data_IF_216083127096
#
_entry.id   IF_216083127096
#
_cell.length_a   1.000
_cell.length_b   1.000
_cell.length_c   1.000
_cell.angle_alpha   90.00
_cell.angle_beta   90.00
_cell.angle_gamma   90.00
#
_symmetry.space_group_name_H-M   'P 1'
#
loop_
_entity.id
_entity.type
_entity.pdbx_description
1 polymer ?
#
# COMPACT_ATOMS: atom_id res chain seq x y z
N UNK A 1 -17.29 7.80 -4.30
CA UNK A 1 -16.36 8.42 -4.66
C UNK A 1 -15.77 7.29 -6.11
N UNK A 2 -16.30 7.42 -7.24
CA UNK A 2 -15.59 6.49 -7.84
C UNK A 2 -13.70 6.61 -8.56
N UNK A 3 -13.00 5.48 -7.99
CA UNK A 3 -11.65 5.49 -8.38
C UNK A 3 -11.39 6.15 -9.52
N UNK A 4 -10.69 7.21 -9.54
CA UNK A 4 -9.86 7.53 -11.00
C UNK A 4 -9.39 6.86 -11.54
N UNK A 5 -8.77 5.89 -11.37
CA UNK A 5 -8.45 4.84 -11.57
C UNK A 5 -9.29 3.70 -13.10
N UNK A 6 -10.33 3.79 -12.35
CA UNK A 6 -11.52 2.98 -13.20
C UNK A 6 -11.78 4.15 -14.12
N UNK A 7 -12.04 5.60 -14.36
CA UNK A 7 -12.33 6.67 -14.93
C UNK A 7 -11.13 6.21 -16.37
N UNK A 8 -10.24 5.99 -15.79
CA UNK A 8 -8.97 6.20 -17.24
C UNK A 8 -8.64 5.00 -17.64
N UNK A 9 -9.16 3.86 -17.26
CA UNK A 9 -9.43 2.67 -17.85
C UNK A 9 -10.17 2.35 -19.06
N UNK A 10 -10.25 1.02 -19.64
CA UNK A 10 -11.00 0.72 -20.52
C UNK A 10 -12.12 0.17 -19.62
N UNK A 11 -12.37 0.09 -18.73
CA UNK A 11 -13.18 -0.47 -17.63
C UNK A 11 -14.87 0.04 -17.54
N UNK A 12 -14.56 1.42 -18.16
CA UNK A 12 -15.86 2.56 -17.67
C UNK A 12 -15.79 3.24 -19.03
N UNK A 13 -17.48 3.38 -19.24
CA UNK A 13 -17.95 4.00 -20.49
C UNK A 13 -18.57 5.24 -20.29
N UNK A 14 -18.45 6.22 -19.99
CA UNK A 14 -19.37 7.05 -20.03
C UNK A 14 -19.92 8.16 -21.37
N UNK A 15 -20.57 8.72 -21.50
CA UNK A 15 -20.84 9.89 -22.75
C UNK A 15 -20.60 10.93 -22.41
N UNK A 16 -20.08 11.67 -23.17
CA UNK A 16 -19.03 12.99 -23.00
C UNK A 16 -20.56 13.93 -22.49
N UNK A 17 -21.56 14.27 -22.62
CA UNK A 17 -22.71 15.02 -22.24
C UNK A 17 -22.80 14.47 -20.52
N UNK A 18 -22.64 13.13 -19.97
CA UNK A 18 -22.52 13.27 -18.27
C UNK A 18 -21.34 13.29 -17.81
N UNK A 19 -20.20 12.98 -18.33
CA UNK A 19 -19.13 13.54 -17.85
C UNK A 19 -19.12 15.33 -17.64
N UNK A 20 -19.78 16.25 -18.45
CA UNK A 20 -19.76 17.66 -18.41
C UNK A 20 -20.72 17.89 -17.22
N UNK A 21 -21.66 17.21 -16.98
CA UNK A 21 -22.50 17.70 -15.44
C UNK A 21 -21.89 16.73 -14.66
N UNK A 22 -20.44 16.64 -13.68
CA UNK A 22 -20.16 15.97 -13.15
C UNK A 22 -19.24 17.57 -12.56
N UNK A 23 -20.00 17.69 -11.02
CA UNK A 23 -18.88 18.80 -10.27
C UNK A 23 -17.63 18.73 -10.31
N UNK A 24 -17.05 17.69 -10.40
CA UNK A 24 -15.38 17.30 -10.01
C UNK A 24 -14.88 17.15 -11.84
N UNK A 25 -14.20 18.49 -11.98
CA UNK A 25 -13.32 18.11 -13.40
C UNK A 25 -12.07 17.03 -12.99
N UNK A 26 -11.98 16.89 -12.03
CA UNK A 26 -11.05 15.62 -12.41
C UNK A 26 -11.31 14.08 -12.56
N UNK A 27 -12.54 14.04 -12.72
CA UNK A 27 -12.98 13.16 -12.94
C UNK A 27 -13.43 12.58 -14.55
N UNK A 28 -13.70 14.19 -15.38
CA UNK A 28 -13.62 14.52 -16.88
C UNK A 28 -12.17 14.46 -17.24
N UNK A 29 -10.93 15.21 -16.65
CA UNK A 29 -9.77 15.29 -16.93
C UNK A 29 -8.85 14.17 -17.20
N UNK A 30 -9.73 12.91 -15.73
CA UNK A 30 -8.91 11.48 -15.94
C UNK A 30 -9.16 10.88 -17.15
N UNK A 31 -10.54 10.91 -17.06
CA UNK A 31 -11.22 10.10 -18.62
C UNK A 31 -10.81 10.51 -19.58
N UNK A 32 -11.06 11.89 -20.10
CA UNK A 32 -10.33 12.21 -21.57
C UNK A 32 -8.69 12.29 -21.29
N UNK A 33 -8.07 11.86 -20.38
CA UNK A 33 -6.32 12.05 -20.30
C UNK A 33 -6.17 13.26 -20.56
N UNK A 34 -6.54 14.51 -19.93
CA UNK A 34 -6.02 16.21 -20.84
C UNK A 34 -4.60 16.08 -20.08
N UNK A 35 -3.91 16.57 -20.54
CA UNK A 35 -2.55 16.52 -19.70
C UNK A 35 -2.38 18.21 -19.59
N UNK A 36 -3.51 18.96 -20.07
CA UNK A 36 -3.36 20.65 -20.28
C UNK A 36 -4.19 21.07 -18.45
N UNK A 37 -4.40 20.04 -18.34
CA UNK A 37 -4.99 20.89 -16.86
C UNK A 37 -4.22 20.39 -15.53
N UNK A 38 -4.07 21.36 -14.48
CA UNK A 38 -3.30 21.78 -13.43
C UNK A 38 -4.06 20.65 -11.94
N UNK A 39 -3.62 18.95 -12.62
CA UNK A 39 -4.14 18.21 -11.20
C UNK A 39 -3.53 18.58 -9.87
N UNK A 40 -2.49 19.45 -10.21
CA UNK A 40 -1.75 19.41 -8.95
C UNK A 40 -2.40 20.60 -8.23
N UNK A 41 -2.51 21.70 -8.48
CA UNK A 41 -2.80 22.76 -7.90
C UNK A 41 -4.58 22.75 -7.54
N UNK A 42 -5.24 21.93 -8.28
CA UNK A 42 -6.16 21.39 -7.78
C UNK A 42 -6.88 20.61 -6.97
N UNK A 43 -5.74 19.88 -6.58
CA UNK A 43 -5.91 18.43 -5.54
C UNK A 43 -5.57 19.53 -3.57
N UNK A 44 -6.00 20.17 -3.33
CA UNK A 44 -6.15 20.21 -1.74
C UNK A 44 -5.62 19.47 -0.89
N UNK A 45 -5.80 17.99 -1.06
CA UNK A 45 -6.03 16.42 -0.30
C UNK A 45 -6.01 15.30 -1.27
N UNK A 46 -5.03 14.76 -0.58
CA UNK A 46 -5.08 13.66 -1.68
C UNK A 46 -5.63 12.34 -0.56
N UNK A 47 -6.95 11.63 -0.64
CA UNK A 47 -7.76 11.22 -0.04
C UNK A 47 -7.41 9.43 0.15
N UNK A 48 -6.23 9.06 -1.26
CA UNK A 48 -6.18 7.95 -1.15
C UNK A 48 -4.90 8.55 0.30
N UNK A 49 -3.91 8.87 -0.34
CA UNK A 49 -2.80 8.94 0.41
C UNK A 49 -3.20 8.90 2.38
N UNK A 50 -3.96 9.85 2.23
CA UNK A 50 -4.96 10.23 3.79
C UNK A 50 -5.06 8.65 4.46
N UNK A 51 -6.03 8.51 3.38
CA UNK A 51 -6.42 6.63 3.93
C UNK A 51 -5.56 5.93 4.41
N UNK A 52 -4.26 5.74 3.64
CA UNK A 52 -3.21 4.98 3.41
C UNK A 52 -2.34 4.92 4.63
N UNK A 53 -2.63 6.34 5.11
CA UNK A 53 -1.53 6.51 6.30
C UNK A 53 -2.60 6.18 7.52
N UNK A 54 -3.86 6.41 7.66
CA UNK A 54 -4.66 6.39 8.57
C UNK A 54 -4.97 5.10 8.68
N UNK A 55 -4.63 3.59 7.85
CA UNK A 55 -4.59 2.66 8.18
C UNK A 55 -3.23 2.37 8.32
N UNK A 56 -2.44 2.69 7.92
CA UNK A 56 -0.95 2.50 8.57
C UNK A 56 -0.60 2.68 10.10
N UNK A 57 -1.19 3.91 10.76
CA UNK A 57 -0.97 4.10 11.69
C UNK A 57 -2.36 2.91 12.87
N UNK A 58 -3.13 2.52 12.37
CA UNK A 58 -3.77 1.70 13.04
C UNK A 58 -3.11 0.05 13.02
N UNK A 59 -2.58 -0.28 11.80
CA UNK A 59 -1.74 -1.42 12.32
C UNK A 59 -0.55 -1.06 12.95
N UNK A 60 -0.14 -0.02 12.85
CA UNK A 60 1.19 0.16 14.11
C UNK A 60 0.50 0.38 15.37
N UNK A 61 -0.54 0.84 15.70
CA UNK A 61 -1.37 0.36 17.07
C UNK A 61 -1.02 -1.32 17.18
N UNK A 62 -1.56 -1.76 16.27
CA UNK A 62 -1.47 -3.74 16.61
C UNK A 62 -0.54 -4.08 16.50
N UNK A 63 0.71 -3.99 15.75
CA UNK A 63 1.85 -4.26 15.57
C UNK A 63 2.44 -4.06 17.18
N UNK A 64 2.76 -2.66 17.41
CA UNK A 64 3.22 -2.30 18.66
C UNK A 64 2.71 -2.82 19.86
N UNK A 65 1.15 -3.19 19.92
CA UNK A 65 0.77 -3.08 21.17
C UNK A 65 0.08 -4.93 21.17
N UNK A 66 0.16 -5.47 20.88
CA UNK A 66 -1.25 -6.50 20.57
C UNK A 66 0.02 -7.43 21.47
N UNK A 67 1.42 -7.54 21.47
CA UNK A 67 2.21 -8.66 22.45
C UNK A 67 1.45 -8.50 24.32
N UNK A 68 1.08 -7.15 24.44
CA UNK A 68 0.44 -6.59 25.68
C UNK A 68 -0.80 -7.06 26.18
N UNK A 69 -1.92 -7.42 24.94
CA UNK A 69 -3.19 -7.45 24.87
C UNK A 69 -3.36 -8.87 25.79
N UNK A 70 -4.41 -9.07 26.19
CA UNK A 70 -5.33 -10.38 26.90
C UNK A 70 -5.34 -11.33 25.78
N UNK A 71 -5.49 -12.15 25.69
CA UNK A 71 -5.70 -13.43 24.81
C UNK A 71 -5.19 -14.75 25.08
N UNK A 72 -4.75 -15.50 23.28
CA UNK A 72 -4.24 -16.61 23.31
C UNK A 72 -2.75 -16.25 22.75
N UNK A 73 -1.55 -16.58 22.85
CA UNK A 73 -0.79 -15.95 21.74
C UNK A 73 -0.66 -16.48 20.91
N UNK A 74 -1.25 -17.40 20.25
CA UNK A 74 -1.44 -17.75 18.97
C UNK A 74 -2.35 -16.83 18.06
N UNK A 75 -3.37 -16.28 18.76
CA UNK A 75 -4.41 -15.79 17.97
C UNK A 75 -3.76 -14.10 18.48
N UNK A 76 -2.70 -13.79 19.13
CA UNK A 76 -1.87 -12.51 18.93
C UNK A 76 -1.08 -12.86 17.91
N UNK A 77 -0.59 -13.42 17.55
CA UNK A 77 0.69 -13.69 16.54
C UNK A 77 -0.01 -13.43 15.12
N UNK A 78 -1.04 -14.64 15.14
CA UNK A 78 -1.81 -14.24 13.69
C UNK A 78 -2.59 -12.78 13.90
N UNK A 79 -3.03 -12.00 14.66
CA UNK A 79 -3.23 -10.82 14.50
C UNK A 79 -2.14 -9.98 14.31
N UNK A 80 -1.11 -10.17 14.64
CA UNK A 80 0.17 -9.11 14.46
C UNK A 80 0.43 -8.94 12.76
N UNK A 81 0.50 -10.68 12.79
CA UNK A 81 1.27 -11.09 11.16
C UNK A 81 -0.18 -10.52 10.38
N UNK A 82 -1.31 -10.99 10.37
CA UNK A 82 -2.31 -9.77 9.60
C UNK A 82 -1.91 -8.69 9.67
N UNK A 83 -1.53 -7.78 10.74
CA UNK A 83 -1.32 -6.05 10.54
C UNK A 83 -0.44 -5.87 10.07
N UNK A 84 0.87 -6.74 10.16
CA UNK A 84 1.98 -6.54 9.36
C UNK A 84 2.35 -6.92 7.52
N UNK A 85 1.12 -7.83 7.10
CA UNK A 85 1.25 -7.66 6.00
C UNK A 85 0.39 -6.46 5.23
N UNK A 86 -0.73 -6.34 5.78
CA UNK A 86 -1.78 -5.14 5.54
C UNK A 86 -1.43 -4.05 5.53
N UNK A 87 -0.29 -3.97 6.68
CA UNK A 87 0.79 -2.70 6.28
C UNK A 87 1.54 -2.55 5.36
N UNK A 88 1.95 -3.23 5.08
CA UNK A 88 3.02 -3.81 3.84
C UNK A 88 2.48 -3.10 2.83
N UNK A 89 0.99 -3.94 2.66
CA UNK A 89 -0.19 -3.66 1.53
C UNK A 89 0.05 -2.12 1.07
N UNK A 90 -0.34 -1.30 2.20
CA UNK A 90 -0.45 0.16 1.99
C UNK A 90 0.78 0.92 1.80
N UNK A 91 2.05 0.57 2.46
CA UNK A 91 2.98 1.08 1.93
C UNK A 91 3.84 0.46 0.20
N UNK A 92 2.96 -0.50 0.07
CA UNK A 92 3.25 -1.10 -1.84
C UNK A 92 2.30 -0.24 -2.49
N UNK A 93 1.29 -0.10 -2.30
CA UNK A 93 0.12 0.86 -2.90
C UNK A 93 1.29 2.15 -3.04
N UNK A 94 1.24 3.09 -1.55
CA UNK A 94 1.80 4.86 -1.52
C UNK A 94 3.47 4.76 -2.28
N UNK A 95 4.23 4.01 -2.38
CA UNK A 95 5.49 3.69 -2.99
C UNK A 95 5.31 3.81 -4.82
N UNK A 96 4.44 3.00 -4.81
CA UNK A 96 4.27 2.83 -6.67
C UNK A 96 3.32 3.73 -7.05
N UNK A 97 2.23 4.71 -6.08
CA UNK A 97 1.28 6.01 -6.81
C UNK A 97 2.40 7.48 -6.13
N UNK A 98 2.98 7.44 -5.62
CA UNK A 98 3.73 8.69 -4.76
C UNK A 98 5.29 8.76 -5.07
N UNK A 99 6.12 7.64 -5.73
CA UNK A 99 7.43 7.79 -5.80
C UNK A 99 7.23 6.94 -7.11
N UNK A 100 8.74 7.40 -7.87
CA UNK A 100 9.66 6.68 -8.79
C UNK A 100 9.18 5.15 -8.94
N UNK A 101 9.24 4.47 -10.11
CA UNK A 101 9.88 3.40 -10.06
C UNK A 101 10.59 2.59 -9.43
N UNK A 102 10.66 1.48 -8.84
CA UNK A 102 11.89 0.57 -8.46
C UNK A 102 13.29 0.70 -9.41
N UNK A 103 13.98 1.36 -9.21
CA UNK A 103 15.37 0.64 -10.04
C UNK A 103 16.50 0.09 -9.45
N UNK A 104 16.97 -0.76 -9.50
CA UNK A 104 17.57 -1.43 -8.59
C UNK A 104 19.63 -0.75 -8.71
N UNK A 105 19.79 0.23 -9.74
CA UNK A 105 20.75 0.87 -9.68
C UNK A 105 20.59 2.06 -8.83
N UNK A 106 19.34 2.51 -8.76
CA UNK A 106 19.03 3.97 -8.14
C UNK A 106 18.47 4.01 -6.71
N UNK A 107 17.59 3.11 -6.54
CA UNK A 107 16.22 2.79 -5.77
C UNK A 107 16.82 3.67 -4.51
N UNK A 108 18.33 3.26 -3.64
CA UNK A 108 18.38 3.79 -2.37
C UNK A 108 18.72 5.33 -2.49
N UNK A 109 19.25 5.71 -3.60
CA UNK A 109 18.80 7.48 -3.57
C UNK A 109 17.68 8.11 -4.45
N UNK A 110 17.09 7.00 -4.79
CA UNK A 110 15.54 8.10 -5.42
C UNK A 110 15.14 8.13 -3.83
N UNK A 111 14.25 9.18 -3.73
CA UNK A 111 13.47 9.76 -2.76
C UNK A 111 12.06 9.25 -2.78
N UNK A 112 11.93 8.43 -2.04
CA UNK A 112 10.43 7.74 -2.09
C UNK A 112 9.45 8.31 -0.86
N UNK A 113 8.67 7.57 -0.05
CA UNK A 113 7.59 8.32 0.91
C UNK A 113 7.78 8.00 2.15
N UNK A 114 6.88 8.77 3.10
CA UNK A 114 7.27 8.50 4.63
C UNK A 114 7.29 7.70 5.20
N UNK A 115 7.95 6.41 6.41
CA UNK A 115 7.80 5.21 6.49
C UNK A 115 7.46 5.67 8.24
N UNK A 116 6.50 5.21 8.54
CA UNK A 116 6.46 5.21 9.80
C UNK A 116 6.36 3.75 10.22
N UNK A 117 7.09 3.14 11.16
CA UNK A 117 7.50 1.52 11.59
C UNK A 117 7.00 1.63 12.59
N UNK A 118 6.33 3.01 13.89
CA UNK A 118 5.79 2.39 14.80
C UNK A 118 4.45 3.33 15.22
N UNK A 119 4.05 3.32 15.91
CA UNK A 119 2.64 4.38 16.51
C UNK A 119 3.14 5.43 17.03
N UNK A 120 2.43 6.24 16.97
CA UNK A 120 2.66 7.74 16.80
C UNK A 120 2.93 7.98 18.74
N UNK A 121 4.06 8.08 18.72
CA UNK A 121 4.40 8.55 20.58
C UNK A 121 3.96 10.29 20.79
N UNK A 122 4.14 11.31 20.08
CA UNK A 122 3.87 12.80 20.12
C UNK A 122 3.39 13.61 18.49
N UNK A 123 2.64 14.50 18.93
CA UNK A 123 2.44 15.59 17.56
C UNK A 123 3.56 15.56 16.96
N UNK A 124 4.95 16.10 17.83
CA UNK A 124 6.22 16.23 16.93
C UNK A 124 6.99 14.86 16.13
N UNK A 125 6.46 13.82 16.23
CA UNK A 125 6.75 12.92 15.37
C UNK A 125 6.30 12.45 14.43
N UNK A 126 7.19 13.49 13.27
CA UNK A 126 7.59 13.97 11.99
C UNK A 126 8.41 12.74 11.18
N UNK A 127 7.26 12.06 10.56
CA UNK A 127 7.51 10.78 10.14
C UNK A 127 9.17 11.15 8.98
N UNK A 128 9.90 10.47 8.63
CA UNK A 128 11.00 10.63 7.87
C UNK A 128 10.96 10.15 6.48
N UNK A 129 11.36 11.05 5.39
CA UNK A 129 10.88 10.45 3.90
C UNK A 129 12.05 9.54 3.93
N UNK A 130 11.60 8.26 3.29
CA UNK A 130 12.77 6.93 3.02
C UNK A 130 13.30 7.47 1.03
N UNK A 131 14.13 6.50 1.20
CA UNK A 131 13.97 6.14 -0.13
C UNK A 131 13.17 4.87 -0.37
N UNK A 132 12.95 4.62 -1.86
CA UNK A 132 12.44 4.11 -2.59
C UNK A 132 13.23 2.47 -2.16
N UNK A 133 14.41 1.98 -1.98
CA UNK A 133 15.03 0.95 -1.73
C UNK A 133 14.71 1.05 -0.08
N UNK A 134 14.76 1.92 0.63
CA UNK A 134 14.63 1.80 2.04
C UNK A 134 13.34 0.94 2.36
N UNK A 135 12.12 1.45 1.53
CA UNK A 135 10.44 1.34 1.38
C UNK A 135 10.39 0.01 0.87
N UNK A 136 10.97 -0.29 0.17
CA UNK A 136 10.86 -1.74 -0.34
C UNK A 136 11.15 -2.91 0.52
N UNK A 137 12.24 -2.53 1.03
CA UNK A 137 13.15 -3.73 2.12
C UNK A 137 12.24 -3.29 3.39
N UNK A 138 11.25 -2.26 3.69
CA UNK A 138 10.49 -2.47 4.86
C UNK A 138 9.25 -3.34 4.67
N UNK A 139 9.11 -3.13 3.25
CA UNK A 139 7.48 -3.84 2.64
C UNK A 139 7.70 -5.57 2.42
N UNK A 140 8.49 -6.03 2.49
CA UNK A 140 9.20 -7.57 2.38
C UNK A 140 9.62 -7.71 3.77
N UNK A 141 10.20 -6.56 4.90
CA UNK A 141 10.46 -7.61 5.88
C UNK A 141 9.26 -7.78 6.93
N UNK A 142 8.08 -6.97 6.72
CA UNK A 142 6.80 -7.07 6.73
C UNK A 142 6.22 -8.42 6.83
N UNK A 143 6.43 -8.29 5.12
CA UNK A 143 5.72 -9.60 4.72
C UNK A 143 6.33 -10.80 5.24
N UNK A 144 8.06 -11.19 5.30
CA UNK A 144 8.62 -12.28 5.97
C UNK A 144 8.31 -12.84 7.46
N UNK A 145 7.66 -11.57 8.03
CA UNK A 145 7.98 -11.98 9.39
C UNK A 145 6.65 -12.15 9.74
N UNK A 146 5.64 -11.98 9.00
CA UNK A 146 3.96 -12.22 8.56
C UNK A 146 3.56 -13.47 8.45
N UNK A 147 4.33 -14.26 7.06
CA UNK A 147 4.04 -15.68 6.73
C UNK A 147 3.74 -16.71 7.36
N UNK A 148 4.73 -17.04 8.26
CA UNK A 148 4.77 -18.16 9.54
C UNK A 148 3.27 -17.63 9.90
N UNK A 149 2.92 -16.86 10.80
CA UNK A 149 2.07 -16.74 11.66
C UNK A 149 0.47 -16.51 10.98
N UNK A 150 0.30 -16.02 9.45
CA UNK A 150 -0.48 -15.90 8.92
C UNK A 150 -1.55 -17.40 8.88
N UNK A 151 -2.63 -17.36 8.44
CA UNK A 151 -3.51 -18.70 8.69
C UNK A 151 -3.90 -19.59 7.31
N UNK A 152 -3.78 -20.76 7.29
CA UNK A 152 -3.73 -20.97 5.86
C UNK A 152 -4.92 -20.52 5.42
N UNK A 153 -6.11 -20.84 5.96
CA UNK A 153 -7.30 -19.89 5.06
C UNK A 153 -7.80 -19.11 6.26
N UNK A 154 -7.93 -17.95 5.68
CA UNK A 154 -8.93 -17.12 5.78
C UNK A 154 -10.33 -17.26 5.72
N UNK A 155 -10.62 -16.65 7.20
CA UNK A 155 -11.99 -16.68 7.74
C UNK A 155 -13.05 -16.22 6.96
N UNK A 156 -12.68 -14.83 6.23
CA UNK A 156 -13.16 -14.47 5.22
C UNK A 156 -12.08 -13.49 4.40
N UNK A 157 -12.99 -13.23 3.01
CA UNK A 157 -12.34 -12.28 1.93
C UNK A 157 -11.31 -11.29 2.23
N UNK A 158 -11.97 -10.22 3.13
CA UNK A 158 -11.08 -9.00 3.89
C UNK A 158 -9.99 -9.59 4.91
N UNK A 159 -9.55 -10.81 5.42
CA UNK A 159 -8.59 -11.00 5.95
C UNK A 159 -7.35 -11.86 5.30
N UNK A 160 -6.31 -11.34 5.05
CA UNK A 160 -5.69 -12.07 4.83
C UNK A 160 -4.69 -13.42 5.08
N UNK A 161 -4.54 -14.67 4.01
CA UNK A 161 -4.26 -15.74 4.82
C UNK A 161 -2.52 -16.36 4.11
N UNK A 162 -1.97 -17.02 4.29
CA UNK A 162 -0.59 -17.54 3.33
C UNK A 162 -0.81 -17.10 2.36
N UNK A 163 -1.77 -17.39 1.28
CA UNK A 163 -1.91 -17.36 -0.24
C UNK A 163 -1.68 -16.17 -0.63
N UNK A 164 -2.72 -15.26 0.57
CA UNK A 164 -2.76 -13.57 -0.26
C UNK A 164 -1.22 -13.57 0.33
N UNK A 165 0.08 -13.48 1.40
CA UNK A 165 0.74 -13.51 2.28
C UNK A 165 2.03 -13.62 1.19
N UNK A 166 1.84 -15.38 0.16
CA UNK A 166 3.22 -15.52 -0.84
C UNK A 166 3.14 -14.27 -2.06
N UNK A 167 1.45 -14.21 -2.78
CA UNK A 167 1.14 -14.05 -3.83
C UNK A 167 1.81 -12.13 -3.90
N UNK A 168 1.46 -11.64 -2.32
CA UNK A 168 1.40 -10.47 -2.10
C UNK A 168 3.39 -10.20 -2.41
N UNK A 169 4.05 -11.41 -1.72
CA UNK A 169 5.29 -11.42 -1.94
C UNK A 169 5.96 -11.52 -2.98
N UNK A 170 5.57 -12.40 -4.01
CA UNK A 170 5.97 -12.51 -5.56
C UNK A 170 5.65 -11.59 -6.10
N UNK A 171 4.49 -10.63 -5.73
CA UNK A 171 4.57 -9.20 -6.57
C UNK A 171 5.05 -7.73 -6.22
N UNK A 172 6.14 -7.83 -4.49
CA UNK A 172 6.98 -7.02 -4.36
C UNK A 172 8.11 -7.49 -5.19
N UNK A 173 8.57 -9.23 -5.06
CA UNK A 173 9.95 -9.41 -6.27
C UNK A 173 9.53 -9.14 -7.56
N UNK A 174 8.57 -9.02 -8.27
CA UNK A 174 8.18 -8.73 -9.35
C UNK A 174 8.62 -7.05 -9.59
N UNK A 175 8.23 -6.35 -8.82
CA UNK A 175 8.40 -4.89 -9.18
C UNK A 175 9.73 -4.65 -9.08
N UNK A 176 10.64 -5.21 -7.93
CA UNK A 176 12.02 -4.96 -7.42
C UNK A 176 12.87 -5.51 -8.76
N UNK A 177 12.19 -6.01 -9.55
CA UNK A 177 13.24 -6.75 -10.70
C UNK A 177 13.58 -8.49 -10.11
N UNK A 178 13.34 -8.76 -8.46
CA UNK A 178 14.25 -10.30 -8.45
C UNK A 178 13.02 -11.33 -9.10
N UNK A 179 13.56 -11.65 -9.82
CA UNK A 179 12.60 -12.51 -10.83
C UNK A 179 12.64 -13.95 -10.54
N UNK A 180 13.35 -14.87 -10.15
CA UNK A 180 13.75 -15.58 -9.38
C UNK A 180 13.01 -15.76 -8.27
N UNK A 181 13.55 -14.60 -7.09
CA UNK A 181 12.55 -14.66 -6.14
C UNK A 181 11.16 -14.88 -6.06
N UNK A 182 11.02 -14.30 -7.01
CA UNK A 182 8.91 -14.06 -7.39
C UNK A 182 8.93 -15.12 -7.38
N UNK A 183 9.44 -16.20 -8.76
CA UNK A 183 9.05 -17.64 -9.35
C UNK A 183 9.09 -18.55 -7.84
N UNK A 184 9.73 -18.38 -6.90
CA UNK A 184 10.31 -19.11 -5.30
C UNK A 184 8.90 -18.72 -4.77
N UNK A 185 8.70 -17.50 -4.89
CA UNK A 185 7.58 -16.84 -3.68
C UNK A 185 6.10 -17.86 -4.65
N UNK A 186 5.80 -18.07 -5.57
CA UNK A 186 4.63 -18.19 -6.42
C UNK A 186 4.72 -19.80 -6.51
N UNK A 187 5.77 -20.43 -6.10
CA UNK A 187 5.87 -21.95 -5.96
C UNK A 187 5.44 -22.38 -4.30
N UNK A 188 5.76 -21.65 -3.45
CA UNK A 188 5.31 -21.98 -2.03
C UNK A 188 4.10 -21.97 -1.77
#
# INVERSE_FOLDING_TARGET
MMNSWILAGEASWYKAEELKSYTNPLNSVAYFWDESYDRAGDMIENAAYNACYDRITKFNVVVDGIASSEGKEEDKRMGEAQARVLRAYNYFFLINTFARPYDPATAYQTHGIIVREKMFESLEDVGIQQSVGYTYDFIQRDIEAAIPDLPHKATNSFRPDKTFGYAFKAKVHLFRREFEQCIEACDS
#
